data_IF_601770342551
#
_entry.id   IF_601770342551
#
_cell.length_a   1.000
_cell.length_b   1.000
_cell.length_c   1.000
_cell.angle_alpha   90.00
_cell.angle_beta   90.00
_cell.angle_gamma   90.00
#
_symmetry.space_group_name_H-M   'P 1'
#
loop_
_entity.id
_entity.type
_entity.pdbx_description
1 polymer ?
#
# COMPACT_ATOMS: atom_id res chain seq x y z
N UNK A 1 -5.58 7.41 3.92
CA UNK A 1 -6.06 6.07 4.29
C UNK A 1 -3.78 5.94 4.33
N UNK A 2 -3.18 5.20 5.38
CA UNK A 2 -1.78 5.20 5.44
C UNK A 2 -1.17 4.73 3.69
N UNK A 3 0.59 5.68 3.55
CA UNK A 3 0.43 5.22 2.49
C UNK A 3 1.09 3.51 2.94
N UNK A 4 0.94 2.94 1.54
CA UNK A 4 1.78 1.58 1.38
C UNK A 4 3.14 1.45 0.56
N UNK A 5 3.81 0.56 1.21
CA UNK A 5 5.17 1.07 0.08
C UNK A 5 5.19 -0.53 -0.52
N UNK A 6 5.12 -0.11 -1.94
CA UNK A 6 5.23 -1.23 -2.72
C UNK A 6 6.46 -1.08 -3.94
N UNK A 7 7.33 -2.00 -4.20
CA UNK A 7 7.94 -1.74 -5.85
C UNK A 7 7.15 -2.90 -6.41
N UNK A 8 7.02 -2.35 -7.91
CA UNK A 8 6.83 -3.19 -8.92
C UNK A 8 7.88 -3.76 -9.40
N UNK A 9 8.17 -5.50 -9.76
CA UNK A 9 9.10 -5.98 -10.76
C UNK A 9 8.35 -6.30 -11.85
N UNK A 10 8.97 -6.04 -13.03
CA UNK A 10 8.27 -6.56 -14.30
C UNK A 10 9.55 -7.47 -14.64
N UNK A 11 9.10 -8.46 -14.99
CA UNK A 11 9.90 -9.60 -16.15
C UNK A 11 9.01 -9.69 -17.30
N UNK A 12 10.11 -9.86 -18.44
CA UNK A 12 9.86 -9.52 -20.03
C UNK A 12 10.66 -10.65 -20.91
N UNK A 13 9.97 -11.51 -21.31
CA UNK A 13 10.94 -12.03 -22.20
C UNK A 13 11.82 -13.49 -21.32
N UNK A 14 12.26 -14.36 -22.13
CA UNK A 14 12.66 -15.86 -22.11
C UNK A 14 14.40 -15.66 -21.90
N UNK A 15 15.38 -16.58 -21.10
CA UNK A 15 16.60 -16.86 -20.80
C UNK A 15 17.19 -15.75 -21.17
N UNK A 16 17.88 -15.98 -22.66
CA UNK A 16 19.30 -14.65 -23.33
C UNK A 16 18.39 -13.27 -23.68
N UNK A 17 16.98 -13.37 -23.75
CA UNK A 17 16.25 -12.14 -24.13
C UNK A 17 15.39 -11.97 -23.14
N UNK A 18 15.99 -12.25 -22.15
CA UNK A 18 15.09 -11.59 -20.60
C UNK A 18 15.33 -9.69 -20.38
N UNK A 19 14.07 -9.42 -19.73
CA UNK A 19 14.44 -8.19 -19.50
C UNK A 19 13.65 -7.74 -18.20
N UNK A 20 14.05 -6.94 -17.10
CA UNK A 20 13.38 -6.66 -16.47
C UNK A 20 13.42 -5.24 -15.56
N UNK A 21 12.28 -4.67 -15.04
CA UNK A 21 12.47 -3.37 -14.16
C UNK A 21 11.87 -3.82 -12.75
N UNK A 22 12.58 -2.60 -11.84
CA UNK A 22 12.47 -2.58 -10.46
C UNK A 22 11.90 -1.46 -10.59
N UNK A 23 10.28 -0.74 -9.65
CA UNK A 23 9.93 0.50 -9.94
C UNK A 23 9.66 0.19 -8.15
N UNK A 24 10.11 1.08 -7.69
CA UNK A 24 10.26 1.72 -6.59
C UNK A 24 9.05 2.88 -6.21
N UNK A 25 7.84 2.87 -5.08
CA UNK A 25 6.93 3.86 -5.40
C UNK A 25 7.68 4.62 -4.02
N UNK A 26 7.53 6.17 -4.04
CA UNK A 26 8.38 6.46 -2.65
C UNK A 26 7.36 7.09 -1.60
N UNK A 27 7.25 6.84 0.13
CA UNK A 27 7.00 7.36 0.72
C UNK A 27 6.82 8.88 0.40
N UNK A 28 7.50 9.63 -0.14
CA UNK A 28 7.13 11.35 -0.26
C UNK A 28 6.56 12.23 -0.41
N UNK A 29 5.36 11.31 -1.85
CA UNK A 29 4.21 12.32 -2.41
C UNK A 29 5.02 12.61 -3.55
N UNK A 30 6.54 12.31 -3.84
CA UNK A 30 7.26 12.81 -5.07
C UNK A 30 7.26 11.99 -5.99
N UNK A 31 6.82 12.50 -6.91
CA UNK A 31 6.74 11.59 -8.36
C UNK A 31 7.44 10.88 -9.06
N UNK A 32 8.62 10.70 -8.18
CA UNK A 32 9.95 10.20 -8.79
C UNK A 32 10.11 8.74 -8.84
N UNK A 33 9.02 7.61 -9.10
CA UNK A 33 9.35 6.39 -9.13
C UNK A 33 10.88 5.72 -9.57
N UNK A 34 11.58 5.57 -9.07
CA UNK A 34 13.24 5.08 -8.77
C UNK A 34 13.35 3.50 -9.68
N UNK A 35 13.38 3.42 -11.27
CA UNK A 35 13.57 2.84 -11.94
C UNK A 35 14.72 1.81 -12.25
N UNK A 36 14.99 0.99 -12.06
CA UNK A 36 16.06 -0.24 -11.90
C UNK A 36 16.14 -1.47 -13.02
N UNK A 37 17.12 -1.17 -13.90
CA UNK A 37 16.98 -2.24 -15.00
C UNK A 37 17.72 -3.76 -14.39
N UNK A 38 17.26 -4.31 -14.54
CA UNK A 38 17.97 -5.91 -14.52
C UNK A 38 18.54 -6.60 -15.41
N UNK A 39 19.54 -7.47 -15.33
CA UNK A 39 20.52 -8.08 -16.15
C UNK A 39 18.97 -9.94 -16.47
N UNK A 40 19.33 -10.00 -17.55
CA UNK A 40 18.90 -11.47 -18.12
C UNK A 40 18.98 -12.52 -17.07
N UNK A 41 20.21 -12.87 -16.36
CA UNK A 41 20.37 -13.63 -15.42
C UNK A 41 19.79 -13.20 -14.26
N UNK A 42 19.51 -12.33 -13.54
CA UNK A 42 18.81 -11.93 -12.48
C UNK A 42 17.35 -11.84 -12.45
N UNK A 43 16.51 -11.60 -13.75
CA UNK A 43 15.66 -11.87 -14.25
C UNK A 43 15.45 -13.33 -14.27
N UNK A 44 16.18 -14.36 -14.73
CA UNK A 44 16.05 -15.50 -14.82
C UNK A 44 15.66 -16.15 -12.99
N UNK A 45 17.22 -15.43 -12.35
CA UNK A 45 17.13 -15.99 -10.92
C UNK A 45 15.48 -15.50 -9.97
N UNK A 46 15.29 -14.54 -10.01
CA UNK A 46 14.05 -13.68 -10.08
C UNK A 46 12.83 -14.74 -9.80
N UNK A 47 12.75 -15.15 -10.75
CA UNK A 47 11.78 -15.89 -11.78
C UNK A 47 11.32 -17.69 -10.94
N UNK A 48 12.58 -18.02 -10.95
CA UNK A 48 13.22 -19.25 -10.32
C UNK A 48 13.01 -19.35 -8.91
N UNK A 49 12.80 -18.21 -8.10
CA UNK A 49 13.21 -17.97 -6.22
C UNK A 49 11.45 -17.27 -6.77
N UNK A 50 10.79 -16.77 -7.01
CA UNK A 50 9.44 -16.79 -7.40
C UNK A 50 8.82 -17.80 -7.63
N UNK A 51 9.08 -18.90 -8.38
CA UNK A 51 8.48 -19.96 -8.62
C UNK A 51 7.56 -18.84 -10.20
N UNK A 52 7.93 -18.05 -10.53
CA UNK A 52 7.10 -17.75 -11.79
C UNK A 52 7.48 -18.38 -13.32
N UNK A 53 6.28 -19.32 -13.69
CA UNK A 53 6.37 -19.30 -15.21
C UNK A 53 6.59 -18.67 -16.37
N UNK A 54 7.73 -19.21 -17.14
CA UNK A 54 7.50 -18.71 -18.36
C UNK A 54 6.80 -18.67 -19.35
N UNK A 55 5.81 -19.22 -19.35
CA UNK A 55 5.21 -19.35 -20.58
C UNK A 55 3.81 -18.82 -20.47
N UNK A 56 3.53 -18.43 -19.55
CA UNK A 56 2.00 -17.77 -19.46
C UNK A 56 2.44 -16.63 -18.18
N UNK A 57 1.31 -15.33 -18.55
CA UNK A 57 1.31 -14.54 -17.88
C UNK A 57 1.28 -14.54 -16.53
N UNK A 58 1.52 -13.95 -15.28
CA UNK A 58 1.74 -14.33 -14.13
C UNK A 58 1.96 -12.98 -13.38
N UNK A 59 0.89 -12.41 -12.63
CA UNK A 59 1.45 -11.59 -11.38
C UNK A 59 1.62 -12.16 -9.68
N UNK A 60 2.32 -12.09 -9.02
CA UNK A 60 2.36 -12.56 -7.75
C UNK A 60 2.68 -11.30 -6.72
N UNK A 61 2.06 -11.76 -5.56
CA UNK A 61 1.66 -10.52 -4.72
C UNK A 61 2.92 -10.81 -3.98
N UNK A 62 4.26 -10.13 -3.24
CA UNK A 62 5.24 -10.93 -2.75
C UNK A 62 4.86 -10.05 -1.07
N UNK A 63 4.93 -11.03 -0.18
CA UNK A 63 5.09 -10.08 1.24
C UNK A 63 6.75 -9.06 1.65
N UNK A 64 6.52 -8.60 2.49
CA UNK A 64 8.03 -7.91 3.27
C UNK A 64 8.64 -8.90 3.61
N UNK A 65 8.24 -10.17 4.27
CA UNK A 65 9.17 -11.05 4.29
C UNK A 65 9.88 -12.31 2.97
N UNK A 66 9.23 -11.51 1.95
CA UNK A 66 9.97 -12.11 0.22
C UNK A 66 9.07 -13.49 0.23
N UNK A 67 8.17 -13.60 0.68
CA UNK A 67 7.11 -15.03 0.32
C UNK A 67 5.96 -14.61 -0.03
N UNK A 68 6.02 -15.63 -1.72
CA UNK A 68 4.65 -15.51 -2.37
C UNK A 68 3.58 -15.44 -1.27
N UNK A 69 2.31 -14.52 -1.71
CA UNK A 69 0.94 -14.46 -0.67
C UNK A 69 -0.11 -14.78 -2.03
N UNK A 70 -0.32 -14.72 -2.93
CA UNK A 70 -1.42 -14.60 -4.04
C UNK A 70 -0.88 -14.83 -5.60
N UNK A 71 -1.46 -15.20 -6.25
CA UNK A 71 -0.92 -15.36 -7.87
C UNK A 71 -2.53 -14.97 -8.80
N UNK A 72 -2.13 -14.70 -9.35
CA UNK A 72 -2.76 -13.79 -10.78
C UNK A 72 -2.58 -14.48 -11.81
N UNK A 73 -3.19 -15.14 -12.58
CA UNK A 73 -3.03 -15.82 -14.23
C UNK A 73 -3.32 -14.28 -15.03
N UNK A 74 -3.80 -13.11 -14.98
CA UNK A 74 -4.11 -12.68 -15.06
C UNK A 74 -3.86 -11.28 -14.59
N UNK A 75 -3.44 -10.25 -15.72
CA UNK A 75 -4.06 -8.70 -15.35
C UNK A 75 -4.93 -8.16 -14.55
N UNK A 76 -4.83 -7.40 -13.15
CA UNK A 76 -6.40 -7.20 -12.69
C UNK A 76 -5.96 -5.52 -12.96
N UNK A 77 -7.68 -4.98 -13.22
CA UNK A 77 -7.95 -4.06 -14.05
C UNK A 77 -7.86 -3.01 -12.21
N UNK A 78 -8.18 -3.51 -11.24
CA UNK A 78 -7.94 -2.68 -10.12
C UNK A 78 -7.25 -2.84 -8.88
N UNK A 79 -6.43 -2.01 -8.58
CA UNK A 79 -5.77 -2.08 -7.34
C UNK A 79 -6.19 -2.68 -6.00
N UNK A 80 -7.75 -1.96 -6.03
CA UNK A 80 -8.51 -2.16 -4.59
C UNK A 80 -8.01 -3.63 -4.03
N UNK A 81 -8.47 -4.16 -4.59
CA UNK A 81 -8.34 -6.50 -3.76
C UNK A 81 -6.27 -6.47 -3.71
N UNK A 82 -5.95 -5.52 -3.89
CA UNK A 82 -4.55 -6.13 -3.72
C UNK A 82 -4.59 -4.88 -2.47
N UNK A 83 -4.86 -4.22 -2.53
CA UNK A 83 -4.68 -3.06 -1.22
C UNK A 83 -5.33 -3.96 0.12
N UNK A 84 -6.58 -4.44 -0.52
CA UNK A 84 -7.06 -4.94 0.98
C UNK A 84 -6.26 -6.07 1.26
N UNK A 85 -6.36 -6.99 0.50
CA UNK A 85 -5.12 -7.74 0.54
C UNK A 85 -4.14 -7.99 1.38
N UNK A 86 -3.23 -6.53 0.94
CA UNK A 86 -1.93 -5.98 1.86
C UNK A 86 -2.17 -5.21 3.05
N UNK A 87 -3.41 -4.77 3.34
CA UNK A 87 -3.89 -4.37 4.70
C UNK A 87 -4.17 -5.39 5.62
N UNK A 88 -4.73 -6.54 5.08
CA UNK A 88 -5.17 -8.14 5.76
C UNK A 88 -3.83 -8.41 6.05
N UNK A 89 -2.69 -8.08 5.83
CA UNK A 89 -1.22 -8.91 6.12
C UNK A 89 -0.59 -8.62 7.55
N UNK A 90 -0.57 -9.59 8.02
CA UNK A 90 -0.07 -9.69 9.63
C UNK A 90 1.10 -8.59 10.31
N UNK A 91 2.07 -8.50 9.02
CA UNK A 91 3.22 -7.23 9.26
C UNK A 91 2.86 -6.13 8.34
N UNK A 92 1.60 -5.83 7.75
CA UNK A 92 0.61 -4.29 7.87
C UNK A 92 -0.07 -3.66 8.81
N UNK A 93 -0.98 -5.05 9.64
CA UNK A 93 -1.69 -4.60 11.03
C UNK A 93 -0.51 -4.41 12.08
N UNK A 94 1.02 -4.64 12.48
CA UNK A 94 1.30 -4.33 13.65
C UNK A 94 2.26 -3.25 12.98
N UNK A 95 2.45 -3.17 11.86
CA UNK A 95 2.85 -1.30 10.79
C UNK A 95 1.77 -0.24 11.67
N UNK A 96 0.72 -0.69 11.05
CA UNK A 96 -0.55 0.09 11.45
C UNK A 96 -0.19 0.68 13.00
N UNK A 97 -0.20 -0.48 13.99
CA UNK A 97 -0.38 -0.75 15.66
C UNK A 97 0.62 0.56 15.74
N UNK A 98 1.72 0.31 15.07
CA UNK A 98 3.14 1.01 15.16
C UNK A 98 3.09 2.56 15.27
N UNK A 99 2.31 3.23 13.92
CA UNK A 99 2.01 3.99 13.31
C UNK A 99 0.93 5.04 14.56
N UNK A 100 0.10 4.18 14.54
CA UNK A 100 -0.91 4.63 15.54
C UNK A 100 -0.71 5.25 17.29
N UNK A 101 0.97 4.07 17.67
CA UNK A 101 1.30 4.34 18.90
C UNK A 101 1.98 5.38 19.06
N UNK A 102 2.49 6.03 17.75
CA UNK A 102 3.68 6.89 17.61
C UNK A 102 2.76 8.20 17.15
N UNK A 103 1.44 8.57 17.28
CA UNK A 103 0.68 9.46 16.53
C UNK A 103 0.93 10.13 15.46
N UNK A 104 1.27 9.01 14.57
CA UNK A 104 1.36 9.15 13.04
C UNK A 104 0.21 9.23 12.37
N UNK A 105 -0.34 9.97 11.97
CA UNK A 105 -1.61 10.23 11.55
C UNK A 105 -1.24 9.68 9.85
N UNK A 106 -2.44 9.56 8.63
CA UNK A 106 -2.07 9.56 7.16
C UNK A 106 -3.04 10.44 7.32
N UNK A 107 -2.73 11.40 6.05
CA UNK A 107 -3.75 11.96 5.23
C UNK A 107 -5.38 11.15 4.76
N UNK A 108 -5.96 11.36 4.86
CA UNK A 108 -7.12 10.99 4.29
C UNK A 108 -6.83 11.27 2.75
N UNK A 109 -6.77 10.89 1.76
CA UNK A 109 -6.41 11.45 0.57
C UNK A 109 -7.80 11.91 -0.31
N UNK A 110 -8.17 13.05 -0.11
CA UNK A 110 -8.87 13.76 -1.06
C UNK A 110 -9.06 13.76 -2.15
N UNK A 111 -9.26 12.76 -3.07
CA UNK A 111 -8.87 12.96 -4.37
C UNK A 111 -8.89 14.33 -4.99
N UNK A 112 -8.26 15.26 -5.64
CA UNK A 112 -8.54 16.10 -6.39
C UNK A 112 -9.62 17.30 -5.64
N UNK A 113 -9.19 18.73 -6.19
CA UNK A 113 -9.36 19.58 -6.13
C UNK A 113 -9.19 20.88 -5.22
N UNK A 114 -8.34 21.61 -5.78
CA UNK A 114 -8.00 23.22 -5.35
C UNK A 114 -8.91 24.13 -4.72
N UNK A 115 -8.96 24.92 -3.31
CA UNK A 115 -8.81 25.91 -3.36
C UNK A 115 -8.64 26.18 -1.65
N UNK A 116 -8.11 27.36 -1.44
CA UNK A 116 -7.41 28.17 -0.16
C UNK A 116 -8.51 28.22 1.05
N UNK A 117 -8.06 28.20 2.23
CA UNK A 117 -8.09 28.94 3.11
C UNK A 117 -8.92 27.94 4.35
N UNK A 118 -8.58 27.39 5.38
CA UNK A 118 -8.59 28.01 6.95
C UNK A 118 -9.99 27.61 7.81
N UNK A 119 -10.10 27.05 8.48
CA UNK A 119 -10.70 26.64 10.22
C UNK A 119 -11.61 25.50 9.57
N UNK A 120 -11.24 24.77 10.85
CA UNK A 120 -12.18 24.00 11.91
C UNK A 120 -11.46 23.14 12.43
N UNK A 121 -11.35 22.96 13.70
CA UNK A 121 -11.51 22.30 14.68
C UNK A 121 -11.72 22.41 16.01
N UNK A 122 -12.67 22.56 16.72
CA UNK A 122 -13.40 23.00 18.05
C UNK A 122 -14.60 23.04 18.34
N UNK A 123 -15.13 21.18 18.20
CA UNK A 123 -16.36 21.29 18.65
C UNK A 123 -16.65 19.72 18.71
N UNK A 124 -15.93 19.41 19.75
CA UNK A 124 -16.44 17.80 20.73
C UNK A 124 -16.42 17.72 22.27
N UNK A 125 -16.53 18.58 22.84
CA UNK A 125 -16.37 19.53 24.21
C UNK A 125 -17.50 19.71 24.67
N UNK A 126 -18.47 20.14 24.07
CA UNK A 126 -19.56 20.47 24.69
C UNK A 126 -20.83 19.58 24.43
N UNK A 127 -20.88 18.74 23.81
CA UNK A 127 -21.80 17.34 23.57
C UNK A 127 -21.58 16.58 24.83
N UNK A 128 -20.89 16.72 25.53
CA UNK A 128 -20.43 15.77 26.48
C UNK A 128 -20.73 16.58 27.95
N UNK A 129 -20.84 17.68 28.02
CA UNK A 129 -21.40 18.52 28.92
C UNK A 129 -22.57 18.44 28.82
N UNK A 130 -23.19 18.95 27.88
CA UNK A 130 -24.99 19.00 28.28
C UNK A 130 -25.70 17.41 28.32
N UNK A 131 -24.66 16.56 28.06
CA UNK A 131 -25.73 14.96 28.60
C UNK A 131 -25.16 14.59 29.36
N UNK A 132 -24.30 15.30 30.16
CA UNK A 132 -24.17 15.01 32.05
C UNK A 132 -25.34 15.67 32.51
N UNK A 133 -25.66 17.09 31.89
CA UNK A 133 -26.42 18.13 32.71
C UNK A 133 -27.90 17.78 32.88
N UNK A 134 -28.49 16.78 31.77
CA UNK A 134 -29.48 16.26 31.84
C UNK A 134 -29.83 14.87 33.01
N UNK A 135 -28.83 14.75 33.26
CA UNK A 135 -28.88 13.33 33.70
C UNK A 135 -29.19 13.54 35.36
N UNK A 136 -28.18 14.66 35.66
CA UNK A 136 -29.16 15.00 37.21
C UNK A 136 -30.19 16.05 37.57
N UNK A 137 -31.30 15.87 36.98
CA UNK A 137 -32.83 16.51 37.14
C UNK A 137 -33.65 15.84 36.83
N UNK A 138 -33.45 14.47 37.17
CA UNK A 138 -34.35 13.76 37.24
C UNK A 138 -34.37 12.73 38.77
N UNK A 139 -34.24 13.86 40.17
CA UNK A 139 -34.75 13.23 41.07
C UNK A 139 -35.37 14.06 41.52
#
# INVERSE_FOLDING_TARGET
MCIRHFAMLKLIGTEEKASGTVELFPLNGRSQTEVESLTPDLVNNMREQLKIDKDYFSMVVVGKDGDPKTWFPSPMWSLDNIYDLVDSMELRLQEAKLQKRLGIHCQEDRGTGGNEQEHSHGYNEERAEMMHFYSQSEE
#
